data_IF_524795843566
#
_entry.id   IF_524795843566
#
_cell.length_a   1.000
_cell.length_b   1.000
_cell.length_c   1.000
_cell.angle_alpha   90.00
_cell.angle_beta   90.00
_cell.angle_gamma   90.00
#
_symmetry.space_group_name_H-M   'P 1'
#
loop_
_entity.id
_entity.type
_entity.pdbx_description
1 polymer ?
#
# COMPACT_ATOMS: atom_id res chain seq x y z
N UNK A 1 -33.76 -7.12 20.75
CA UNK A 1 -34.28 -6.43 19.58
C UNK A 1 -32.89 -6.71 18.25
N UNK A 2 -33.37 -7.92 17.75
CA UNK A 2 -32.93 -8.45 16.60
C UNK A 2 -32.44 -6.86 15.64
N UNK A 3 -30.96 -6.43 15.26
CA UNK A 3 -31.67 -5.36 14.81
C UNK A 3 -31.49 -5.84 13.51
N UNK A 4 -32.70 -5.74 12.32
CA UNK A 4 -32.40 -5.85 11.00
C UNK A 4 -31.97 -5.66 9.78
N UNK A 5 -30.60 -6.36 9.72
CA UNK A 5 -29.21 -6.43 8.98
C UNK A 5 -29.63 -5.66 7.53
N UNK A 6 -31.35 -6.12 7.09
CA UNK A 6 -30.94 -5.80 6.00
C UNK A 6 -31.99 -4.42 5.43
N UNK A 7 -31.97 -3.55 6.44
CA UNK A 7 -32.79 -1.85 5.98
C UNK A 7 -31.18 -0.82 4.96
N UNK A 8 -30.51 -2.02 4.33
CA UNK A 8 -29.38 -1.16 3.68
C UNK A 8 -30.35 -0.43 2.39
N UNK A 9 -30.52 0.86 1.85
CA UNK A 9 -30.97 1.40 0.77
C UNK A 9 -30.39 0.42 -0.05
N UNK A 10 -31.61 0.40 -1.70
CA UNK A 10 -30.94 -0.25 -2.76
C UNK A 10 -29.39 0.80 -3.69
N UNK A 11 -29.63 1.61 -2.94
CA UNK A 11 -28.53 2.56 -3.20
C UNK A 11 -27.36 2.67 -2.92
N UNK A 12 -27.17 2.43 -1.24
CA UNK A 12 -25.78 2.25 0.05
C UNK A 12 -25.38 0.25 -1.07
N UNK A 13 -26.66 -0.30 -1.18
CA UNK A 13 -25.96 -1.37 -1.96
C UNK A 13 -24.84 -1.37 -2.91
N UNK A 14 -25.29 -0.66 -4.00
CA UNK A 14 -24.91 -0.29 -4.87
C UNK A 14 -23.57 0.49 -4.85
N UNK A 15 -23.73 1.22 -3.96
CA UNK A 15 -21.94 2.15 -3.50
C UNK A 15 -21.27 1.09 -3.12
N UNK A 16 -21.78 0.31 -2.50
CA UNK A 16 -20.78 -0.70 -2.00
C UNK A 16 -19.89 -2.02 -2.64
N UNK A 17 -20.69 -2.02 -3.59
CA UNK A 17 -20.51 -3.08 -4.77
C UNK A 17 -19.37 -2.37 -5.98
N UNK A 18 -19.90 -1.04 -6.08
CA UNK A 18 -19.51 -0.33 -6.04
C UNK A 18 -17.39 -0.11 -6.24
N UNK A 19 -17.58 0.21 -4.72
CA UNK A 19 -16.34 0.25 -4.00
C UNK A 19 -15.67 -0.97 -3.63
N UNK A 20 -16.39 -2.39 -3.66
CA UNK A 20 -15.57 -3.18 -3.94
C UNK A 20 -14.74 -4.04 -4.81
N UNK A 21 -16.08 -3.35 -6.07
CA UNK A 21 -15.28 -3.65 -7.16
C UNK A 21 -14.21 -2.75 -7.55
N UNK A 22 -14.02 -1.79 -7.16
CA UNK A 22 -12.63 -0.38 -7.23
C UNK A 22 -11.58 -1.21 -6.35
N UNK A 23 -11.88 -1.59 -4.94
CA UNK A 23 -10.71 -2.39 -4.53
C UNK A 23 -9.81 -3.20 -5.21
N UNK A 24 -10.92 -4.41 -5.39
CA UNK A 24 -10.12 -5.28 -6.47
C UNK A 24 -9.49 -5.00 -7.64
N UNK A 25 -9.99 -4.10 -8.38
CA UNK A 25 -9.32 -3.66 -9.33
C UNK A 25 -8.36 -3.22 -8.64
N UNK A 26 -7.57 -2.04 -7.69
CA UNK A 26 -7.06 -1.81 -7.39
C UNK A 26 -5.35 -2.99 -6.67
N UNK A 27 -6.37 -3.80 -6.25
CA UNK A 27 -5.49 -5.05 -5.90
C UNK A 27 -5.05 -5.86 -7.18
N UNK A 28 -5.87 -6.13 -7.73
CA UNK A 28 -5.18 -6.60 -9.37
C UNK A 28 -3.65 -5.94 -10.05
N UNK A 29 -4.19 -4.54 -9.68
CA UNK A 29 -2.89 -3.32 -10.03
C UNK A 29 -1.95 -3.41 -9.50
N UNK A 30 -1.81 -3.61 -8.20
CA UNK A 30 -0.73 -3.67 -7.32
C UNK A 30 -0.20 -4.55 -7.47
N UNK A 31 -0.91 -6.06 -7.52
CA UNK A 31 -0.26 -7.21 -7.26
C UNK A 31 0.53 -7.44 -8.78
N UNK A 32 0.22 -7.02 -9.87
CA UNK A 32 1.06 -6.89 -11.54
C UNK A 32 2.24 -6.54 -11.32
N UNK A 33 1.83 -4.56 -10.59
CA UNK A 33 3.07 -4.06 -10.68
C UNK A 33 4.58 -5.06 -9.58
N UNK A 34 3.82 -5.38 -8.38
CA UNK A 34 4.79 -6.59 -7.53
C UNK A 34 5.60 -6.92 -8.16
N UNK A 35 4.79 -8.02 -9.07
CA UNK A 35 5.50 -9.06 -9.57
C UNK A 35 6.33 -8.52 -10.81
N UNK A 36 6.04 -7.88 -11.19
CA UNK A 36 6.81 -7.39 -12.08
C UNK A 36 7.78 -6.52 -11.65
N UNK A 37 7.81 -6.17 -10.56
CA UNK A 37 9.45 -5.45 -9.71
C UNK A 37 10.00 -6.73 -9.45
N UNK A 38 9.31 -7.57 -8.82
CA UNK A 38 10.34 -8.81 -8.37
C UNK A 38 10.80 -9.58 -9.25
N UNK A 39 10.29 -10.06 -10.51
CA UNK A 39 10.81 -10.57 -11.37
C UNK A 39 11.98 -9.60 -12.37
N UNK A 40 11.58 -8.56 -12.30
CA UNK A 40 12.92 -7.44 -12.89
C UNK A 40 14.13 -7.85 -11.82
N UNK A 41 13.78 -7.43 -11.11
CA UNK A 41 15.18 -7.85 -10.19
C UNK A 41 15.53 -9.54 -9.62
N UNK A 42 14.93 -10.27 -9.89
CA UNK A 42 15.41 -11.20 -9.97
C UNK A 42 16.14 -12.05 -11.40
N UNK A 43 15.94 -11.18 -12.45
CA UNK A 43 16.58 -10.98 -13.88
C UNK A 43 17.76 -10.17 -13.96
N UNK A 44 17.67 -9.29 -13.30
CA UNK A 44 19.23 -8.12 -12.86
C UNK A 44 20.22 -8.95 -12.32
N UNK A 45 19.27 -9.84 -11.18
CA UNK A 45 20.48 -11.09 -10.52
C UNK A 45 20.85 -12.42 -10.97
N UNK A 46 20.48 -12.22 -12.01
CA UNK A 46 21.23 -13.91 -12.58
C UNK A 46 19.84 -14.86 -12.55
N UNK A 47 18.72 -14.45 -11.39
CA UNK A 47 17.97 -15.74 -11.05
C UNK A 47 16.44 -15.78 -11.76
N UNK A 48 16.00 -17.10 -11.53
CA UNK A 48 14.60 -16.82 -11.52
C UNK A 48 13.53 -17.18 -10.44
N UNK A 49 12.61 -16.58 -10.04
CA UNK A 49 11.76 -16.89 -8.97
C UNK A 49 10.29 -17.48 -9.02
N UNK A 50 10.17 -18.24 -8.08
CA UNK A 50 9.50 -19.31 -8.19
C UNK A 50 7.51 -18.38 -8.21
N UNK A 51 6.52 -19.21 -8.77
CA UNK A 51 5.41 -18.12 -8.70
C UNK A 51 4.86 -17.87 -7.26
N UNK A 52 5.01 -18.93 -6.45
CA UNK A 52 4.47 -18.84 -4.81
C UNK A 52 5.04 -17.78 -4.03
N UNK A 53 6.38 -17.64 -4.16
CA UNK A 53 7.75 -16.78 -4.21
C UNK A 53 7.02 -15.56 -4.62
N UNK A 54 6.83 -14.96 -5.81
CA UNK A 54 6.42 -14.16 -6.41
C UNK A 54 5.30 -13.39 -5.66
N UNK A 55 3.89 -14.57 -5.62
CA UNK A 55 2.35 -13.77 -4.99
C UNK A 55 2.94 -13.81 -3.56
N UNK A 56 3.52 -14.20 -3.29
CA UNK A 56 3.83 -13.80 -1.19
C UNK A 56 4.24 -12.62 -1.44
N UNK A 57 5.38 -12.31 -1.62
CA UNK A 57 6.02 -10.78 -2.23
C UNK A 57 5.09 -9.49 -2.49
N UNK A 58 3.79 -10.38 -3.37
CA UNK A 58 2.47 -9.06 -3.65
C UNK A 58 2.34 -8.82 -2.14
N UNK A 59 1.53 -10.42 -1.97
CA UNK A 59 0.68 -10.27 -0.48
C UNK A 59 1.45 -9.80 0.39
N UNK A 60 2.46 -9.75 0.90
CA UNK A 60 3.57 -9.01 2.15
C UNK A 60 3.57 -7.35 1.64
N UNK A 61 4.28 -7.06 0.34
CA UNK A 61 3.60 -5.64 -0.01
C UNK A 61 2.50 -4.77 0.28
N UNK A 62 1.21 -5.71 0.20
CA UNK A 62 -0.06 -4.94 0.03
C UNK A 62 -0.15 -5.00 1.49
N UNK A 63 -0.10 -5.46 2.47
CA UNK A 63 -0.09 -5.92 3.88
C UNK A 63 0.60 -4.48 4.16
N UNK A 64 1.94 -4.59 3.77
CA UNK A 64 3.18 -3.21 4.57
C UNK A 64 2.51 -2.07 3.85
N UNK A 65 2.11 -1.70 2.63
CA UNK A 65 1.52 -0.76 2.30
C UNK A 65 0.04 0.33 3.27
N UNK A 66 -0.66 -0.59 3.61
CA UNK A 66 -1.91 -0.13 4.16
C UNK A 66 -1.64 -0.20 6.33
N UNK A 67 -0.47 -0.60 6.46
CA UNK A 67 0.21 0.03 7.58
C UNK A 67 1.22 1.03 7.40
N UNK A 68 1.93 1.27 6.27
CA UNK A 68 2.43 2.50 5.79
C UNK A 68 1.50 3.42 5.85
N UNK A 69 0.12 3.52 5.25
CA UNK A 69 -0.94 4.31 5.06
C UNK A 69 -1.05 5.19 6.07
N UNK A 70 -1.64 4.07 7.37
CA UNK A 70 -1.68 4.60 8.64
C UNK A 70 -0.97 5.71 9.60
N UNK A 71 0.48 4.92 9.15
CA UNK A 71 1.44 5.50 9.64
C UNK A 71 1.65 6.56 9.12
N UNK A 72 1.52 6.90 8.07
CA UNK A 72 2.27 8.45 7.31
C UNK A 72 0.72 9.66 7.71
N UNK A 73 -0.59 8.75 7.83
CA UNK A 73 -1.26 9.86 7.95
C UNK A 73 -0.85 10.19 9.72
N UNK A 74 -0.71 9.56 10.60
CA UNK A 74 -0.47 9.57 12.05
C UNK A 74 0.71 10.87 11.89
N UNK A 75 1.75 10.47 11.58
CA UNK A 75 2.99 11.01 11.55
C UNK A 75 2.32 12.68 10.90
N UNK A 76 1.70 13.01 9.69
CA UNK A 76 1.19 14.07 9.53
C UNK A 76 -0.01 14.95 10.40
N UNK A 77 -0.64 13.77 11.16
CA UNK A 77 -1.71 14.55 12.41
C UNK A 77 -0.76 14.60 13.16
N UNK A 78 0.18 14.21 13.47
CA UNK A 78 1.34 14.60 14.94
C UNK A 78 2.02 15.99 14.87
N UNK A 79 1.83 16.07 13.35
CA UNK A 79 2.82 17.85 12.94
C UNK A 79 1.96 18.61 12.81
N UNK A 80 0.57 18.46 13.21
CA UNK A 80 -0.61 19.41 12.64
C UNK A 80 -1.49 19.36 11.48
N UNK A 81 -1.03 18.47 10.28
CA UNK A 81 -1.42 18.69 9.45
C UNK A 81 -2.31 17.60 9.07
N UNK A 82 -3.35 18.04 7.99
CA UNK A 82 -4.02 17.09 7.03
C UNK A 82 -3.33 16.23 5.52
N UNK A 83 -2.43 16.92 5.25
CA UNK A 83 -1.43 16.70 4.22
C UNK A 83 -0.38 15.81 4.80
N UNK A 84 -0.16 14.59 4.04
CA UNK A 84 1.04 14.13 3.99
C UNK A 84 1.91 14.58 3.24
N UNK A 85 3.45 14.31 3.66
CA UNK A 85 4.41 15.35 2.62
C UNK A 85 5.72 14.54 2.75
N UNK A 86 6.75 14.85 2.07
CA UNK A 86 8.36 14.10 1.95
C UNK A 86 8.61 13.73 3.64
N UNK A 87 8.28 14.72 4.50
CA UNK A 87 8.78 14.44 5.90
C UNK A 87 8.26 13.38 6.47
N UNK A 88 7.28 13.35 6.60
CA UNK A 88 6.10 12.24 6.87
C UNK A 88 6.85 10.86 6.54
N UNK A 89 6.82 10.52 5.07
CA UNK A 89 7.55 9.53 4.18
C UNK A 89 9.32 9.30 4.42
N UNK A 90 9.90 10.12 4.92
CA UNK A 90 11.45 10.18 5.78
C UNK A 90 11.24 9.30 7.23
N UNK A 91 10.33 10.00 7.96
CA UNK A 91 10.07 9.47 9.59
C UNK A 91 9.23 8.10 9.50
N UNK A 92 8.72 7.55 8.45
CA UNK A 92 8.17 6.35 7.98
C UNK A 92 9.42 4.82 8.09
N UNK A 93 10.85 5.50 7.46
CA UNK A 93 12.05 5.22 7.23
C UNK A 93 12.94 5.02 8.65
N UNK A 94 12.92 5.69 9.95
CA UNK A 94 13.70 6.39 10.91
C UNK A 94 14.10 4.78 11.45
N UNK A 95 13.67 3.50 11.59
CA UNK A 95 14.64 2.60 11.49
C UNK A 95 15.71 2.53 10.95
N UNK A 96 16.05 2.27 9.67
CA UNK A 96 16.91 1.90 8.27
C UNK A 96 17.58 3.40 7.87
N UNK A 97 18.88 3.95 8.90
CA UNK A 97 19.48 4.92 8.27
C UNK A 97 19.55 5.16 6.90
N UNK A 98 20.32 3.92 6.48
CA UNK A 98 20.56 4.02 4.87
C UNK A 98 19.44 4.22 4.19
N UNK A 99 17.70 3.86 4.37
CA UNK A 99 17.18 4.20 3.51
C UNK A 99 16.16 5.18 3.41
N UNK A 100 16.38 5.69 5.01
CA UNK A 100 16.36 7.50 5.49
C UNK A 100 17.07 8.14 4.66
N UNK A 101 17.99 8.04 4.04
CA UNK A 101 19.14 8.67 3.64
C UNK A 101 18.76 8.66 2.08
N UNK A 102 18.84 7.51 1.60
CA UNK A 102 17.89 7.58 0.09
C UNK A 102 16.68 7.95 -0.11
N UNK A 103 15.83 8.07 0.65
CA UNK A 103 14.71 9.29 0.71
C UNK A 103 14.83 10.45 0.89
N UNK A 104 15.44 11.07 1.82
CA UNK A 104 16.09 12.35 1.14
C UNK A 104 16.46 12.71 0.41
N UNK A 105 17.90 11.83 -0.15
CA UNK A 105 18.15 12.12 -1.91
C UNK A 105 16.83 12.48 -2.79
N UNK A 106 16.09 11.67 -2.91
CA UNK A 106 15.06 11.61 -3.71
C UNK A 106 13.88 13.04 -3.62
N UNK A 107 14.10 13.37 -2.16
CA UNK A 107 13.16 14.61 -1.83
C UNK A 107 13.66 15.52 -2.22
N UNK A 108 15.37 15.67 -3.14
CA UNK A 108 15.76 17.14 -3.18
C UNK A 108 16.19 17.29 -4.83
N UNK A 109 15.38 15.78 -5.74
CA UNK A 109 15.41 15.95 -7.14
C UNK A 109 14.40 15.94 -7.54
#
# INVERSE_FOLDING_TARGET
>A
MEVDEDNRSDFEKEEEEEDDSVSDLLRDRFRLSAISIAESEAKRSGMEISPPIVACIADLAFKYIGQLAKDLELFAHHAGRKSVTMTDVIVSAHRNEHLAASLRSISYQ
#
